data_IF_535049772398
#
_entry.id   IF_535049772398
#
_cell.length_a   1.000
_cell.length_b   1.000
_cell.length_c   1.000
_cell.angle_alpha   90.00
_cell.angle_beta   90.00
_cell.angle_gamma   90.00
#
_symmetry.space_group_name_H-M   'P 1'
#
loop_
_entity.id
_entity.type
_entity.pdbx_description
1 polymer ?
#
# COMPACT_ATOMS: atom_id res chain seq x y z
N UNK A 1 12.76 17.70 -5.57
CA UNK A 1 12.58 18.09 -6.97
C UNK A 1 13.16 16.80 -7.49
N UNK A 2 11.61 16.63 -8.19
CA UNK A 2 11.58 14.99 -8.91
C UNK A 2 11.87 15.97 -10.11
N UNK A 3 13.50 15.72 -10.70
CA UNK A 3 13.86 15.94 -12.05
C UNK A 3 13.49 14.68 -12.74
N UNK A 4 12.58 14.50 -13.61
CA UNK A 4 12.42 13.37 -14.68
C UNK A 4 13.60 13.74 -15.50
N UNK A 5 14.77 13.46 -15.42
CA UNK A 5 15.81 13.37 -16.85
C UNK A 5 15.10 12.26 -17.89
N UNK A 6 14.68 13.06 -18.99
CA UNK A 6 14.28 11.97 -20.00
C UNK A 6 15.69 11.50 -20.34
N UNK A 7 15.34 9.90 -20.30
CA UNK A 7 16.84 9.09 -21.28
C UNK A 7 15.90 7.48 -21.28
N UNK A 8 15.04 7.63 -22.02
CA UNK A 8 14.15 5.92 -21.89
C UNK A 8 15.21 4.83 -21.83
N UNK A 9 16.03 4.27 -21.57
CA UNK A 9 16.92 3.74 -21.96
C UNK A 9 17.62 3.04 -20.65
N UNK A 10 17.46 3.44 -19.69
CA UNK A 10 17.80 3.46 -17.86
C UNK A 10 16.94 2.63 -17.12
N UNK A 11 15.35 2.72 -17.62
CA UNK A 11 14.41 2.19 -16.61
C UNK A 11 14.13 1.34 -17.22
N UNK A 12 14.51 0.56 -18.24
CA UNK A 12 14.07 -1.35 -18.67
C UNK A 12 15.47 -1.76 -18.03
N UNK A 13 16.26 -1.78 -17.48
CA UNK A 13 17.32 -2.11 -16.99
C UNK A 13 17.28 -2.52 -15.58
N UNK A 14 16.48 -1.45 -14.95
CA UNK A 14 16.06 -1.43 -13.40
C UNK A 14 15.03 -2.83 -13.31
N UNK A 15 14.12 -1.72 -14.15
CA UNK A 15 12.68 -3.00 -13.94
C UNK A 15 13.29 -4.52 -13.87
N UNK A 16 14.03 -5.36 -14.93
CA UNK A 16 13.94 -6.18 -15.00
C UNK A 16 15.06 -6.74 -14.21
N UNK A 17 15.93 -5.97 -13.74
CA UNK A 17 16.97 -6.79 -12.22
C UNK A 17 15.71 -7.12 -11.02
N UNK A 18 14.87 -5.97 -10.81
CA UNK A 18 13.90 -6.34 -9.68
C UNK A 18 12.92 -7.15 -9.84
N UNK A 19 12.55 -8.04 -11.28
CA UNK A 19 11.83 -8.33 -11.47
C UNK A 19 12.75 -10.17 -11.43
N UNK A 20 13.49 -10.15 -11.38
CA UNK A 20 14.29 -11.06 -11.41
C UNK A 20 14.79 -11.54 -9.96
N UNK A 21 14.88 -10.92 -8.68
CA UNK A 21 15.52 -10.69 -7.17
C UNK A 21 13.50 -10.97 -6.27
N UNK A 22 12.28 -10.50 -7.02
CA UNK A 22 11.44 -10.93 -6.68
C UNK A 22 11.16 -12.30 -6.82
N UNK A 23 11.70 -12.89 -8.23
CA UNK A 23 11.47 -14.41 -8.39
C UNK A 23 11.98 -15.12 -6.92
N UNK A 24 13.39 -14.64 -6.63
CA UNK A 24 13.92 -15.23 -5.22
C UNK A 24 13.26 -15.34 -3.90
N UNK A 25 12.29 -14.31 -3.69
CA UNK A 25 11.70 -14.19 -2.26
C UNK A 25 10.76 -15.05 -1.89
N UNK A 26 10.63 -15.14 -0.49
CA UNK A 26 9.72 -16.03 0.67
C UNK A 26 8.20 -15.30 0.10
N UNK A 27 7.28 -16.19 -0.33
CA UNK A 27 5.81 -15.65 -0.40
C UNK A 27 4.94 -16.56 0.92
N UNK A 28 4.63 -15.46 1.07
CA UNK A 28 3.07 -15.64 2.76
C UNK A 28 2.08 -15.16 1.74
N UNK A 29 0.87 -16.22 2.11
CA UNK A 29 -0.30 -16.28 1.80
C UNK A 29 -0.79 -15.76 2.84
N UNK A 30 -1.96 -14.43 3.00
CA UNK A 30 -2.68 -14.33 3.61
C UNK A 30 -4.03 -14.36 2.95
N UNK A 31 -4.89 -14.54 3.76
CA UNK A 31 -6.72 -14.47 3.40
C UNK A 31 -7.01 -13.17 4.04
N UNK A 32 -7.04 -12.01 3.55
CA UNK A 32 -7.79 -10.91 4.27
C UNK A 32 -9.10 -11.58 4.65
N UNK A 33 -9.84 -11.10 6.00
CA UNK A 33 -10.94 -11.45 6.50
C UNK A 33 -12.11 -10.74 5.73
N UNK A 34 -13.30 -10.68 6.61
CA UNK A 34 -14.52 -9.76 5.90
C UNK A 34 -14.91 -8.21 6.67
N UNK A 35 -13.22 -7.58 6.79
CA UNK A 35 -13.80 -6.42 7.46
C UNK A 35 -13.12 -5.55 6.44
N UNK A 36 -12.62 -5.88 5.48
CA UNK A 36 -11.74 -5.55 3.94
C UNK A 36 -13.28 -4.48 3.31
N UNK A 37 -12.46 -3.33 3.06
CA UNK A 37 -12.76 -2.61 1.97
C UNK A 37 -12.27 -2.53 0.83
N UNK A 38 -13.44 -2.45 -0.46
CA UNK A 38 -12.84 -2.63 -1.65
C UNK A 38 -14.22 -1.60 -2.40
N UNK A 39 -13.40 -0.40 -3.18
CA UNK A 39 -14.46 0.16 -3.96
C UNK A 39 -13.65 0.81 -5.27
N UNK A 40 -14.06 0.67 -6.63
CA UNK A 40 -14.11 1.25 -7.62
C UNK A 40 -12.27 0.00 -8.15
N UNK A 41 -11.81 -0.56 -7.29
CA UNK A 41 -10.43 -1.10 -7.77
C UNK A 41 -10.77 -2.27 -8.69
N UNK A 42 -9.89 -2.19 -9.61
CA UNK A 42 -9.93 -3.21 -10.67
C UNK A 42 -8.84 -4.38 -10.31
N UNK A 43 -9.13 -5.37 -9.80
CA UNK A 43 -8.38 -6.76 -9.18
C UNK A 43 -7.94 -7.54 -10.32
N UNK A 44 -7.40 -8.20 -10.63
CA UNK A 44 -5.87 -8.57 -9.72
C UNK A 44 -4.95 -7.30 -10.07
N UNK A 45 -4.19 -6.84 -8.76
CA UNK A 45 -3.01 -6.46 -8.89
C UNK A 45 -1.91 -6.72 -8.28
N UNK A 46 -0.78 -6.86 -8.60
CA UNK A 46 0.73 -7.44 -8.90
C UNK A 46 2.07 -6.46 -8.53
N UNK A 47 2.71 -7.04 -7.87
CA UNK A 47 4.22 -6.79 -7.86
C UNK A 47 3.66 -5.22 -6.81
N UNK A 48 3.30 -4.62 -6.18
CA UNK A 48 2.99 -3.44 -5.12
C UNK A 48 3.85 -3.46 -4.34
N UNK A 49 4.84 -2.56 -4.41
CA UNK A 49 5.90 -2.05 -2.93
C UNK A 49 4.73 -1.73 -1.85
N UNK A 50 5.67 -1.83 -0.76
CA UNK A 50 5.08 -1.47 0.38
C UNK A 50 5.84 -0.63 0.97
N UNK A 51 4.89 1.07 1.25
CA UNK A 51 5.92 2.25 2.05
C UNK A 51 5.20 2.00 3.30
N UNK A 52 6.19 1.36 4.35
CA UNK A 52 6.25 1.57 5.62
C UNK A 52 6.61 2.89 6.22
N UNK A 53 5.85 3.24 7.35
CA UNK A 53 6.33 4.51 7.74
C UNK A 53 7.16 4.09 9.02
N UNK A 54 8.30 4.63 8.85
CA UNK A 54 9.15 4.77 9.99
C UNK A 54 8.82 5.44 11.11
N UNK A 55 8.22 6.98 10.78
CA UNK A 55 7.85 7.51 12.47
C UNK A 55 6.36 7.68 12.17
N UNK A 56 5.94 7.45 13.26
CA UNK A 56 4.04 7.50 13.49
C UNK A 56 3.94 8.85 13.80
N UNK A 57 4.83 9.58 14.21
CA UNK A 57 4.45 11.65 14.20
C UNK A 57 4.10 12.10 13.38
N UNK A 58 4.64 11.79 12.15
CA UNK A 58 3.74 12.40 10.93
C UNK A 58 4.51 11.57 9.87
N UNK A 59 2.93 10.68 9.50
CA UNK A 59 2.47 9.77 8.44
C UNK A 59 2.94 10.19 7.11
N UNK A 60 1.82 11.80 6.96
CA UNK A 60 2.69 11.85 5.18
C UNK A 60 4.23 11.87 4.92
N UNK A 61 4.91 12.44 6.01
CA UNK A 61 6.29 12.77 5.81
C UNK A 61 6.84 11.18 5.75
N UNK A 62 6.50 10.36 6.70
CA UNK A 62 7.09 9.25 6.53
C UNK A 62 6.72 8.16 5.44
N UNK A 63 5.15 8.66 4.95
CA UNK A 63 5.22 7.33 3.54
C UNK A 63 5.85 8.26 2.40
N UNK A 64 5.74 9.46 2.50
CA UNK A 64 7.05 10.36 1.46
C UNK A 64 8.13 9.47 1.21
N UNK A 65 9.11 9.52 2.50
CA UNK A 65 10.23 9.47 2.87
C UNK A 65 10.70 7.96 2.24
N UNK A 66 9.25 6.60 2.82
CA UNK A 66 9.37 5.25 2.39
C UNK A 66 9.50 4.98 1.19
N UNK A 67 8.34 6.18 -0.05
CA UNK A 67 8.49 5.90 -1.16
C UNK A 67 9.68 6.17 -1.74
N UNK A 68 10.30 7.57 -1.36
CA UNK A 68 11.53 7.95 -2.05
C UNK A 68 12.47 7.06 -1.65
N UNK A 69 12.88 5.72 -0.42
CA UNK A 69 13.55 4.83 -0.21
C UNK A 69 13.61 3.64 -1.39
N UNK A 70 12.79 3.67 -1.21
CA UNK A 70 11.90 2.62 -3.08
C UNK A 70 12.23 2.72 -3.99
N UNK A 71 12.61 4.24 -4.20
CA UNK A 71 12.58 4.85 -5.59
C UNK A 71 11.93 4.93 -6.92
N UNK A 72 10.20 5.55 -5.41
CA UNK A 72 9.08 5.68 -6.15
C UNK A 72 8.60 6.66 -6.60
N UNK A 73 7.84 7.48 -7.43
CA UNK A 73 6.99 8.92 -7.41
C UNK A 73 6.00 8.56 -6.51
N UNK A 74 5.47 9.35 -5.60
CA UNK A 74 4.15 9.25 -4.94
C UNK A 74 3.34 9.39 -6.29
N UNK A 75 3.52 10.64 -7.05
CA UNK A 75 2.14 11.11 -8.18
C UNK A 75 2.14 9.93 -9.29
N UNK A 76 2.46 9.10 -9.71
CA UNK A 76 3.00 8.69 -11.44
C UNK A 76 2.83 6.72 -10.59
N UNK A 77 3.69 6.07 -9.58
CA UNK A 77 4.16 5.07 -9.19
C UNK A 77 2.43 4.39 -8.41
N UNK A 78 2.49 3.20 -8.77
CA UNK A 78 1.43 2.39 -7.74
C UNK A 78 1.92 1.72 -6.82
N UNK A 79 1.52 1.43 -5.63
CA UNK A 79 1.93 1.35 -4.04
C UNK A 79 1.11 1.11 -3.30
N UNK A 80 1.34 0.56 -2.24
CA UNK A 80 0.59 0.86 -1.03
C UNK A 80 1.30 1.23 0.16
N UNK A 81 0.27 1.74 1.03
CA UNK A 81 0.44 2.43 2.04
C UNK A 81 0.77 1.33 3.30
N UNK A 82 1.62 1.43 3.97
CA UNK A 82 1.26 0.38 5.36
C UNK A 82 1.05 1.23 6.43
N UNK A 83 0.04 0.85 7.89
CA UNK A 83 -0.41 1.66 8.29
C UNK A 83 0.80 1.21 9.62
N UNK A 84 1.07 2.38 10.44
CA UNK A 84 1.61 1.77 11.59
C UNK A 84 1.08 0.62 12.24
N UNK A 85 2.52 -0.34 12.88
CA UNK A 85 1.98 -1.99 13.00
C UNK A 85 1.74 -1.34 14.91
N UNK A 86 1.78 -0.69 15.62
CA UNK A 86 1.67 0.06 17.06
C UNK A 86 0.03 0.52 16.86
N UNK A 87 -0.60 0.86 15.68
CA UNK A 87 -1.26 1.70 15.98
C UNK A 87 -2.39 1.11 16.84
N UNK A 88 -2.82 2.08 17.72
CA UNK A 88 -3.96 1.54 18.93
C UNK A 88 -5.23 1.49 18.13
N UNK A 89 -6.06 0.35 18.57
CA UNK A 89 -7.50 0.52 18.34
C UNK A 89 -8.26 1.76 18.68
N UNK A 90 -8.40 2.71 18.82
CA UNK A 90 -8.57 3.43 19.38
C UNK A 90 -9.51 4.65 18.21
N UNK A 91 -10.29 5.40 18.37
CA UNK A 91 -11.33 6.17 17.48
C UNK A 91 -10.52 6.98 16.87
N UNK A 92 -9.59 8.27 18.09
CA UNK A 92 -9.16 8.70 18.11
C UNK A 92 -7.46 8.80 16.68
N UNK A 93 -6.82 7.82 17.59
CA UNK A 93 -5.84 7.16 16.37
C UNK A 93 -6.36 6.57 14.82
N UNK A 94 -7.31 6.45 14.87
CA UNK A 94 -8.24 6.08 13.47
C UNK A 94 -8.40 7.12 13.05
N UNK A 95 -8.57 8.49 13.44
CA UNK A 95 -9.01 10.01 13.08
C UNK A 95 -7.81 10.54 12.30
N UNK A 96 -6.46 10.33 13.36
CA UNK A 96 -5.45 10.30 13.15
C UNK A 96 -4.67 10.27 11.84
N UNK A 97 -4.80 8.79 11.23
CA UNK A 97 -4.64 8.00 10.24
C UNK A 97 -5.37 8.34 9.12
N UNK A 98 -6.82 9.03 9.52
CA UNK A 98 -7.89 9.09 8.61
C UNK A 98 -7.12 10.43 7.50
N UNK A 99 -7.24 11.67 8.71
CA UNK A 99 -6.48 13.06 8.67
C UNK A 99 -5.23 12.73 7.77
N UNK A 100 -4.67 12.16 7.78
CA UNK A 100 -3.00 11.77 7.47
C UNK A 100 -3.21 11.26 5.90
N UNK A 101 -4.19 10.31 5.81
CA UNK A 101 -4.66 9.47 4.60
C UNK A 101 -5.05 10.95 3.31
N UNK A 102 -5.86 11.50 3.98
CA UNK A 102 -6.55 12.46 3.15
C UNK A 102 -5.48 13.70 2.65
N UNK A 103 -4.73 14.17 3.91
CA UNK A 103 -3.65 15.05 3.24
C UNK A 103 -2.69 14.41 2.12
N UNK A 104 -2.03 13.15 2.85
CA UNK A 104 -1.14 12.50 1.27
C UNK A 104 -1.61 12.62 0.38
N UNK A 105 -3.21 12.17 -0.15
CA UNK A 105 -4.18 12.16 -1.21
C UNK A 105 -3.97 13.39 -2.08
N UNK A 106 -4.41 14.57 -1.03
CA UNK A 106 -4.44 16.39 -1.28
C UNK A 106 -2.62 16.19 -1.95
N UNK A 107 -1.66 15.86 -1.42
CA UNK A 107 -0.45 16.64 -1.20
C UNK A 107 0.29 15.63 -2.78
N UNK A 108 -0.36 14.11 -2.39
CA UNK A 108 0.22 13.26 -3.99
C UNK A 108 -0.56 12.66 -4.57
N UNK A 109 -1.43 13.58 -5.52
CA UNK A 109 -2.65 13.07 -6.17
C UNK A 109 -2.07 12.26 -7.47
N UNK A 110 -2.61 11.19 -7.36
CA UNK A 110 -2.14 9.95 -8.10
C UNK A 110 -3.61 9.19 -9.15
N UNK A 111 -3.28 8.94 -10.16
CA UNK A 111 -4.07 8.01 -11.24
C UNK A 111 -4.62 6.83 -10.72
N UNK A 112 -3.48 6.21 -9.93
CA UNK A 112 -3.37 5.15 -9.07
C UNK A 112 -4.85 4.69 -8.65
N UNK A 113 -5.59 3.77 -7.61
CA UNK A 113 -6.44 3.43 -6.46
C UNK A 113 -5.18 4.05 -5.47
N UNK A 114 -6.26 4.23 -4.28
CA UNK A 114 -5.37 4.45 -3.04
C UNK A 114 -5.64 3.40 -2.18
N UNK A 115 -4.26 2.49 -2.16
CA UNK A 115 -4.74 0.60 -1.49
C UNK A 115 -3.77 1.45 0.18
N UNK A 116 -4.03 0.73 0.71
CA UNK A 116 -4.12 0.27 2.23
C UNK A 116 -3.80 -0.77 2.69
N UNK A 117 -3.17 -1.21 3.63
CA UNK A 117 -2.75 -1.92 4.57
C UNK A 117 -2.43 -1.94 6.22
N UNK A 118 -3.54 -2.63 6.49
CA UNK A 118 -3.26 -2.88 8.43
C UNK A 118 -2.98 -3.84 8.46
N UNK A 119 -1.96 -4.31 9.70
CA UNK A 119 -2.04 -5.43 10.70
C UNK A 119 -3.17 -5.48 11.49
N UNK A 120 -4.21 -5.05 11.78
CA UNK A 120 -5.08 -4.94 12.50
C UNK A 120 -6.85 -5.12 12.02
N UNK A 121 -7.80 -5.72 12.78
CA UNK A 121 -8.97 -5.78 11.86
C UNK A 121 -9.39 -4.01 12.47
N UNK A 122 -9.32 -3.21 10.76
CA UNK A 122 -10.42 -1.65 11.10
C UNK A 122 -10.49 -1.78 9.43
N UNK A 123 -10.30 -2.31 8.83
CA UNK A 123 -9.86 -2.31 7.39
C UNK A 123 -11.74 -1.49 6.90
N UNK A 124 -12.23 -2.28 7.03
CA UNK A 124 -14.19 -1.80 7.16
C UNK A 124 -13.69 -0.25 7.42
N UNK A 125 -13.98 -0.47 8.69
CA UNK A 125 -14.33 0.76 9.62
C UNK A 125 -13.86 2.45 9.37
N UNK A 126 -11.98 1.94 8.56
CA UNK A 126 -11.19 2.73 8.03
C UNK A 126 -11.91 3.42 6.51
N UNK A 127 -11.91 2.57 6.12
CA UNK A 127 -12.70 2.83 4.41
C UNK A 127 -14.03 3.13 4.82
N UNK A 128 -15.07 3.07 5.30
CA UNK A 128 -16.33 3.45 5.40
C UNK A 128 -15.95 5.45 6.26
N UNK A 129 -15.23 5.54 6.65
CA UNK A 129 -15.12 6.81 7.11
C UNK A 129 -13.75 7.50 6.32
N UNK A 130 -13.03 6.80 5.09
CA UNK A 130 -12.54 7.47 4.82
C UNK A 130 -13.14 7.91 3.16
N UNK A 131 -14.23 7.05 3.05
CA UNK A 131 -15.14 7.35 1.30
C UNK A 131 -15.45 8.57 1.67
N UNK A 132 -16.53 9.13 2.68
CA UNK A 132 -17.12 10.60 2.19
C UNK A 132 -15.81 11.66 2.06
N UNK A 133 -14.85 11.52 1.82
CA UNK A 133 -13.75 12.28 2.25
C UNK A 133 -12.98 12.21 0.37
N UNK A 134 -13.00 11.09 0.23
CA UNK A 134 -12.14 10.54 -1.12
C UNK A 134 -13.34 10.21 -1.92
N UNK A 135 -14.40 10.62 -2.45
CA UNK A 135 -15.90 10.36 -3.40
C UNK A 135 -15.73 10.15 -4.19
N UNK A 136 -14.38 9.96 -4.98
CA UNK A 136 -14.20 9.46 -6.59
C UNK A 136 -13.04 8.56 -6.75
N UNK A 137 -11.98 8.76 -5.61
CA UNK A 137 -10.48 7.71 -5.50
C UNK A 137 -11.01 6.59 -5.37
N UNK A 138 -10.82 5.67 -6.31
CA UNK A 138 -10.59 4.00 -6.17
C UNK A 138 -10.11 3.61 -4.42
N UNK A 139 -10.74 3.03 -3.59
CA UNK A 139 -10.16 2.91 -2.95
C UNK A 139 -9.87 1.29 -2.72
N UNK A 140 -9.10 0.62 -1.70
CA UNK A 140 -8.77 -0.42 -1.03
C UNK A 140 -8.28 -0.52 0.27
N UNK A 141 -8.70 -0.81 1.50
CA UNK A 141 -8.37 -1.05 2.83
C UNK A 141 -8.17 -2.44 3.28
N UNK A 142 -6.91 -2.95 2.98
CA UNK A 142 -6.79 -4.47 3.27
C UNK A 142 -6.40 -4.74 4.69
N UNK A 143 -7.36 -5.44 5.80
CA UNK A 143 -6.52 -5.25 7.53
C UNK A 143 -6.03 -7.08 7.23
N UNK A 144 -5.38 -7.36 8.52
CA UNK A 144 -4.73 -8.66 8.73
C UNK A 144 -3.97 -8.79 7.88
N UNK A 145 -3.11 -7.91 7.59
CA UNK A 145 -1.82 -8.02 6.39
C UNK A 145 -0.94 -7.85 7.55
N UNK A 146 0.19 -8.30 7.47
CA UNK A 146 1.80 -8.25 7.90
C UNK A 146 2.68 -7.87 7.47
N UNK A 147 3.19 -6.66 7.32
CA UNK A 147 4.42 -6.25 6.38
C UNK A 147 5.52 -5.72 6.94
N UNK A 148 6.48 -6.07 5.78
CA UNK A 148 8.19 -5.88 6.78
C UNK A 148 8.69 -4.67 5.44
N UNK A 149 9.61 -3.71 5.49
CA UNK A 149 10.62 -3.13 4.50
C UNK A 149 10.79 -3.69 3.52
N UNK A 150 10.76 -3.51 2.18
CA UNK A 150 11.11 -4.17 1.20
C UNK A 150 9.92 -5.03 0.91
N UNK A 151 8.91 -5.08 1.27
CA UNK A 151 8.07 -6.11 0.95
C UNK A 151 7.59 -5.78 -0.30
N UNK A 152 6.76 -6.95 -1.07
CA UNK A 152 5.65 -6.57 -2.57
C UNK A 152 4.78 -7.42 -2.03
N UNK A 153 3.48 -6.32 -1.97
CA UNK A 153 2.50 -7.28 -2.11
C UNK A 153 1.35 -7.73 -3.37
N UNK A 154 0.78 -8.99 -3.57
CA UNK A 154 -0.22 -8.97 -4.65
C UNK A 154 -1.22 -9.30 -3.99
N UNK A 155 -2.77 -8.65 -4.63
CA UNK A 155 -3.82 -8.40 -4.46
C UNK A 155 -4.66 -9.14 -5.47
N UNK A 156 -5.29 -10.29 -5.52
CA UNK A 156 -6.18 -11.13 -6.03
C UNK A 156 -7.83 -10.81 -6.00
N UNK A 157 -8.12 -11.64 -6.80
CA UNK A 157 -9.69 -11.75 -7.36
C UNK A 157 -10.01 -12.23 -6.00
N UNK A 158 -11.11 -10.81 -5.47
CA UNK A 158 -12.08 -11.25 -4.78
C UNK A 158 -12.49 -12.52 -4.99
N UNK A 159 -12.94 -13.25 -3.80
CA UNK A 159 -13.67 -14.64 -3.45
C UNK A 159 -14.98 -14.21 -2.91
N UNK A 160 -15.81 -15.35 -3.30
CA UNK A 160 -16.92 -15.77 -1.74
C UNK A 160 -17.70 -14.12 -2.31
N UNK A 161 -18.22 -13.89 -3.71
CA UNK A 161 -19.30 -12.46 -3.68
C UNK A 161 -18.39 -11.10 -3.30
N UNK A 162 -16.85 -10.77 -2.96
CA UNK A 162 -16.38 -10.24 -2.34
C UNK A 162 -15.81 -9.88 -0.81
N UNK A 163 -16.32 -10.80 -0.28
CA UNK A 163 -15.97 -11.21 1.12
C UNK A 163 -14.65 -11.03 1.68
N UNK A 164 -13.95 -12.00 0.51
CA UNK A 164 -12.16 -12.70 0.94
C UNK A 164 -11.63 -12.01 -0.38
N UNK A 165 -10.65 -11.54 0.11
CA UNK A 165 -9.39 -11.24 -0.93
C UNK A 165 -8.43 -11.60 -0.26
N UNK A 166 -7.64 -12.67 -1.56
CA UNK A 166 -6.10 -13.61 -1.38
C UNK A 166 -5.30 -12.08 -1.77
N UNK A 167 -4.49 -11.92 -0.41
CA UNK A 167 -3.32 -11.24 -0.26
C UNK A 167 -2.01 -11.99 -0.34
N UNK A 168 -0.79 -12.12 -1.30
CA UNK A 168 0.37 -12.94 -0.95
C UNK A 168 1.18 -11.45 -0.82
N UNK A 169 2.20 -11.74 0.50
CA UNK A 169 3.45 -10.80 0.79
C UNK A 169 4.66 -11.60 -0.21
N UNK A 170 5.33 -10.94 -0.54
CA UNK A 170 6.78 -11.47 -1.16
C UNK A 170 7.33 -10.63 -0.27
N UNK A 171 8.01 -10.94 0.65
CA UNK A 171 9.61 -10.82 0.78
C UNK A 171 10.81 -10.74 0.38
N UNK A 172 11.94 -9.95 -0.27
CA UNK A 172 12.76 -10.22 -0.67
C UNK A 172 13.98 -11.23 0.21
N UNK A 173 13.65 -11.76 0.16
CA UNK A 173 15.35 -12.95 1.21
C UNK A 173 16.74 -12.68 0.57
N UNK A 174 17.17 -11.78 1.36
CA UNK A 174 18.44 -11.80 0.91
C UNK A 174 19.34 -12.92 2.19
N UNK A 175 19.85 -13.15 1.50
CA UNK A 175 20.73 -14.51 2.87
C UNK A 175 21.57 -13.81 3.28
N UNK A 176 21.65 -13.44 4.40
CA UNK A 176 22.27 -12.61 5.67
C UNK A 176 24.13 -13.67 5.92
#
# INVERSE_FOLDING_TARGET
>A
ICACLVGSEMCIRDRTVRATVIGAGAHTLSLSGSTIWLEGVQLPLRNLPVAIPIDETDLVSAWQQALIQLDLCPKTDAYVLALPASLPVRYAAVLTVINALVDFVARFPNPHPLLVVAGQDFGKALGMLLRPQLQQLPLAVIDEVIVRAGDYIDIGTPLFGGSVVPVTVKSLAFPS
#
